data_IF_434201801240
#
_entry.id   IF_434201801240
#
_cell.length_a   1.000
_cell.length_b   1.000
_cell.length_c   1.000
_cell.angle_alpha   90.00
_cell.angle_beta   90.00
_cell.angle_gamma   90.00
#
_symmetry.space_group_name_H-M   'P 1'
#
loop_
_entity.id
_entity.type
_entity.pdbx_description
1 polymer ?
#
# COMPACT_ATOMS: atom_id res chain seq x y z
N UNK A 1 12.58 -34.98 11.19
CA UNK A 1 12.65 -33.82 10.68
C UNK A 1 10.96 -33.48 11.71
N UNK A 2 11.99 -33.48 13.26
CA UNK A 2 10.89 -32.22 13.93
C UNK A 2 10.50 -30.91 13.42
N UNK A 3 8.97 -30.53 13.67
CA UNK A 3 8.56 -29.71 13.00
C UNK A 3 8.33 -28.60 14.11
N UNK A 4 9.57 -28.01 14.29
CA UNK A 4 9.82 -26.65 15.11
C UNK A 4 8.98 -25.38 15.64
N UNK A 5 8.64 -25.27 15.77
CA UNK A 5 8.10 -23.95 16.32
C UNK A 5 9.21 -23.03 16.50
N UNK A 6 8.51 -21.65 16.49
CA UNK A 6 9.69 -20.35 16.62
C UNK A 6 8.91 -19.51 16.86
N UNK A 7 10.02 -18.66 17.81
CA UNK A 7 9.41 -17.37 18.14
C UNK A 7 10.47 -16.41 17.90
N UNK A 8 9.80 -15.34 17.51
CA UNK A 8 10.54 -13.93 16.86
C UNK A 8 10.42 -12.62 17.28
N UNK A 9 11.44 -11.96 17.23
CA UNK A 9 10.83 -10.61 18.12
C UNK A 9 12.07 -9.76 17.04
N UNK A 10 11.20 -8.61 16.49
CA UNK A 10 11.97 -7.54 15.67
C UNK A 10 11.54 -6.48 16.27
N UNK A 11 12.56 -5.55 16.12
CA UNK A 11 12.37 -3.75 16.28
C UNK A 11 13.03 -3.13 15.31
N UNK A 12 12.22 -2.29 14.70
CA UNK A 12 12.81 -1.19 13.77
C UNK A 12 12.71 0.10 14.31
N UNK A 13 13.36 0.82 13.87
CA UNK A 13 13.64 2.85 13.85
C UNK A 13 14.20 3.53 13.24
N UNK A 14 13.57 4.02 12.73
CA UNK A 14 13.43 5.43 11.79
C UNK A 14 13.69 6.51 12.07
N UNK A 15 14.29 7.04 11.43
CA UNK A 15 14.99 8.80 11.26
C UNK A 15 14.22 9.48 10.12
N UNK A 16 13.81 10.19 9.88
CA UNK A 16 13.79 10.92 8.54
C UNK A 16 13.80 12.50 8.85
N UNK A 17 14.29 13.14 8.10
CA UNK A 17 14.33 14.75 8.15
C UNK A 17 14.72 15.41 6.53
N UNK A 18 13.68 16.04 6.21
CA UNK A 18 13.93 16.46 4.79
C UNK A 18 13.29 18.41 5.04
N UNK A 19 13.90 18.89 3.97
CA UNK A 19 13.74 20.26 3.37
C UNK A 19 13.63 20.21 2.51
N UNK A 20 12.88 21.27 2.02
CA UNK A 20 12.83 21.01 0.52
C UNK A 20 11.71 22.16 -0.12
N UNK A 21 12.66 22.97 -1.14
CA UNK A 21 12.16 24.50 -1.60
C UNK A 21 11.71 24.00 -3.16
N UNK A 22 10.62 24.67 -3.41
CA UNK A 22 9.96 24.92 -4.53
C UNK A 22 9.85 26.20 -5.18
N UNK A 23 10.48 26.98 -5.36
CA UNK A 23 10.17 28.22 -5.93
C UNK A 23 9.94 28.99 -4.10
N UNK A 24 8.79 29.46 -4.14
CA UNK A 24 8.58 30.27 -3.21
C UNK A 24 7.77 29.33 -1.86
N UNK A 25 7.90 27.95 -2.38
CA UNK A 25 7.28 27.13 -1.42
C UNK A 25 8.07 26.38 -0.51
N UNK A 26 8.07 26.54 0.83
CA UNK A 26 8.90 26.03 1.88
C UNK A 26 8.22 24.64 2.24
N UNK A 27 9.13 23.78 2.39
CA UNK A 27 8.23 22.21 2.66
C UNK A 27 9.52 21.78 4.03
N UNK A 28 9.00 21.50 4.93
CA UNK A 28 9.83 20.66 5.90
C UNK A 28 9.24 19.13 6.83
N UNK A 29 9.43 18.52 6.65
CA UNK A 29 9.33 16.75 7.06
C UNK A 29 10.14 16.65 8.21
N UNK A 30 9.78 15.84 9.13
CA UNK A 30 10.60 15.33 10.29
C UNK A 30 9.55 13.93 10.56
N UNK A 31 9.83 12.69 10.60
CA UNK A 31 9.56 11.71 11.09
C UNK A 31 10.68 10.66 11.81
N UNK A 32 9.95 10.08 13.04
CA UNK A 32 10.58 9.49 13.93
C UNK A 32 9.44 8.28 14.28
N UNK A 33 10.22 6.88 13.84
CA UNK A 33 8.87 5.98 13.74
C UNK A 33 9.94 4.36 14.48
N UNK A 34 8.88 4.17 15.34
CA UNK A 34 9.89 2.52 16.27
C UNK A 34 8.53 1.93 15.98
N UNK A 35 8.99 0.62 15.37
CA UNK A 35 8.09 -0.62 15.08
C UNK A 35 8.77 -1.48 15.69
N UNK A 36 7.60 -2.43 16.78
CA UNK A 36 7.83 -4.20 17.23
C UNK A 36 7.09 -4.90 17.06
N UNK A 37 7.96 -6.01 16.65
CA UNK A 37 6.86 -7.32 16.16
C UNK A 37 7.33 -8.32 17.10
N UNK A 38 6.08 -8.94 17.92
CA UNK A 38 6.62 -10.64 18.56
C UNK A 38 6.02 -11.05 17.66
N UNK A 39 6.44 -12.08 17.06
CA UNK A 39 5.25 -13.26 16.45
C UNK A 39 6.00 -14.72 16.98
N UNK A 40 5.13 -15.57 16.75
CA UNK A 40 5.12 -17.54 17.58
C UNK A 40 4.42 -18.15 15.75
N UNK A 41 5.22 -18.63 15.20
CA UNK A 41 5.18 -19.99 14.34
C UNK A 41 4.69 -21.20 14.70
N UNK A 42 4.08 -21.34 14.42
CA UNK A 42 3.45 -22.88 14.95
C UNK A 42 3.29 -23.97 13.94
N UNK A 43 4.00 -25.18 13.80
CA UNK A 43 3.41 -25.89 12.53
C UNK A 43 2.52 -27.10 13.18
N UNK A 44 1.39 -27.11 12.65
CA UNK A 44 0.64 -28.38 12.99
C UNK A 44 1.22 -29.77 12.32
N UNK A 45 1.29 -29.19 10.97
CA UNK A 45 2.18 -30.32 10.15
C UNK A 45 2.96 -29.87 9.50
N UNK A 46 3.52 -30.58 7.68
CA UNK A 46 3.97 -30.05 7.29
C UNK A 46 3.18 -29.79 6.24
N UNK A 47 2.22 -29.46 6.06
CA UNK A 47 1.06 -28.62 5.31
C UNK A 47 0.58 -27.26 5.75
N UNK A 48 0.60 -27.38 7.21
CA UNK A 48 -0.24 -26.53 8.14
C UNK A 48 0.41 -25.87 8.94
N UNK A 49 0.45 -24.41 9.13
CA UNK A 49 1.00 -23.54 9.67
C UNK A 49 -0.05 -22.28 10.51
N UNK A 50 0.46 -21.70 11.69
CA UNK A 50 -0.76 -20.63 11.92
C UNK A 50 0.43 -19.95 13.34
N UNK A 51 0.58 -18.82 12.34
CA UNK A 51 1.71 -17.08 13.04
C UNK A 51 0.23 -16.76 13.76
N UNK A 52 0.56 -16.24 15.11
CA UNK A 52 0.21 -15.84 15.20
C UNK A 52 1.04 -14.34 16.08
N UNK A 53 0.70 -13.15 16.55
CA UNK A 53 2.03 -12.23 16.45
C UNK A 53 0.97 -10.92 17.29
N UNK A 54 2.12 -10.03 17.68
CA UNK A 54 1.72 -8.83 18.35
C UNK A 54 2.25 -7.64 18.05
N UNK A 55 1.83 -6.26 17.66
CA UNK A 55 2.42 -5.47 16.77
C UNK A 55 2.31 -4.15 17.42
N UNK A 56 3.03 -3.21 17.71
CA UNK A 56 3.35 -2.02 18.50
C UNK A 56 4.21 -1.08 17.38
N UNK A 57 3.52 -0.20 16.73
CA UNK A 57 4.14 1.05 16.31
C UNK A 57 3.38 2.43 17.05
N UNK A 58 4.81 3.21 17.09
CA UNK A 58 5.18 4.77 17.65
C UNK A 58 5.43 5.59 16.36
N UNK A 59 4.76 6.36 15.85
CA UNK A 59 5.32 7.29 15.13
C UNK A 59 5.09 8.65 15.37
N UNK A 60 5.68 9.39 15.80
CA UNK A 60 5.60 11.02 15.36
C UNK A 60 6.09 11.42 14.20
N UNK A 61 5.26 12.40 13.35
CA UNK A 61 5.54 12.76 12.24
C UNK A 61 4.70 14.32 12.05
N UNK A 62 6.11 15.28 11.52
CA UNK A 62 5.68 16.69 11.42
C UNK A 62 6.35 16.67 10.22
N UNK A 63 5.16 17.88 9.88
CA UNK A 63 5.35 18.43 8.42
C UNK A 63 4.69 19.01 8.52
N UNK A 64 5.15 20.36 7.40
CA UNK A 64 4.82 21.91 7.11
C UNK A 64 4.99 22.44 6.49
N UNK A 65 4.08 22.89 5.68
CA UNK A 65 4.62 23.83 4.39
C UNK A 65 4.28 25.16 4.90
N UNK A 66 5.35 26.37 4.16
CA UNK A 66 4.84 27.87 4.29
C UNK A 66 4.64 28.20 2.44
N UNK A 67 3.75 28.81 2.15
CA UNK A 67 3.60 29.10 1.11
C UNK A 67 3.81 30.71 0.91
N UNK A 68 5.31 31.36 0.36
CA UNK A 68 4.93 32.63 0.04
C UNK A 68 5.24 33.48 -1.39
N UNK A 69 4.58 32.95 -1.93
CA UNK A 69 3.68 33.60 -3.04
C UNK A 69 2.93 34.87 -2.70
N UNK A 70 3.11 35.89 -3.28
CA UNK A 70 3.00 37.05 -2.75
C UNK A 70 1.09 37.82 -3.49
N UNK A 71 0.91 36.87 -4.53
CA UNK A 71 -0.80 37.02 -5.00
C UNK A 71 -1.42 35.81 -3.75
N UNK A 72 -1.04 35.23 -2.64
CA UNK A 72 -1.99 34.68 -1.81
C UNK A 72 -2.62 35.74 -0.64
N UNK A 73 -3.98 35.56 -1.11
CA UNK A 73 -4.67 36.49 -0.05
C UNK A 73 -5.08 36.02 1.11
N UNK A 74 -5.34 34.76 1.50
CA UNK A 74 -6.01 34.09 2.43
C UNK A 74 -4.61 33.81 3.10
N UNK A 75 -4.38 34.08 4.39
CA UNK A 75 -3.72 34.08 5.39
C UNK A 75 -3.45 32.55 6.03
N UNK A 76 -4.42 31.60 6.00
CA UNK A 76 -4.64 29.97 6.18
C UNK A 76 -3.96 29.45 5.26
N UNK A 77 -4.07 29.92 3.86
CA UNK A 77 -3.52 28.86 2.49
C UNK A 77 -1.90 29.23 2.86
N UNK A 78 -1.35 30.33 3.55
CA UNK A 78 -0.02 30.53 3.27
C UNK A 78 1.02 29.97 4.15
N UNK A 79 -0.13 29.11 5.29
CA UNK A 79 0.74 28.13 6.35
C UNK A 79 0.16 26.79 6.98
N UNK A 80 0.65 25.57 6.71
CA UNK A 80 -0.01 24.65 6.87
C UNK A 80 0.65 23.97 7.57
N UNK A 81 0.66 23.51 8.77
CA UNK A 81 1.12 22.07 10.06
C UNK A 81 0.44 20.85 10.25
N UNK A 82 0.69 19.59 9.73
CA UNK A 82 0.11 18.91 10.21
C UNK A 82 1.01 17.43 11.12
N UNK A 83 0.90 18.26 12.59
CA UNK A 83 1.63 17.06 13.16
C UNK A 83 0.86 16.13 13.41
N UNK A 84 1.63 14.99 14.03
CA UNK A 84 0.74 13.75 14.30
C UNK A 84 2.12 12.65 15.16
N UNK A 85 1.15 12.48 16.11
CA UNK A 85 2.01 11.03 17.20
C UNK A 85 0.95 10.30 17.17
N UNK A 86 1.38 9.17 16.40
CA UNK A 86 0.41 8.10 16.17
C UNK A 86 0.65 6.93 16.66
N UNK A 87 0.09 6.08 17.83
CA UNK A 87 0.50 5.29 18.63
C UNK A 87 -0.65 3.91 17.83
N UNK A 88 -0.30 2.69 17.71
CA UNK A 88 -0.59 1.64 17.20
C UNK A 88 -0.30 1.01 17.95
N UNK A 89 -1.84 -0.33 18.26
CA UNK A 89 -1.12 -1.74 18.78
C UNK A 89 -2.13 -2.79 18.28
N UNK A 90 -1.58 -3.71 17.95
CA UNK A 90 -2.79 -4.55 17.09
C UNK A 90 -1.79 -6.17 17.68
N UNK A 91 -2.71 -7.16 17.24
CA UNK A 91 -3.05 -8.22 17.08
C UNK A 91 -3.01 -9.31 15.95
N UNK A 92 -2.42 -10.38 15.56
CA UNK A 92 -2.61 -10.66 14.17
C UNK A 92 -2.47 -12.67 14.17
N UNK A 93 -3.48 -13.30 13.26
CA UNK A 93 -3.28 -14.76 13.36
C UNK A 93 -3.45 -14.96 11.75
N UNK A 94 -2.59 -15.27 11.14
CA UNK A 94 -2.27 -16.30 9.38
C UNK A 94 -2.38 -17.44 9.67
N UNK A 95 -2.96 -18.15 8.91
CA UNK A 95 -3.00 -19.67 8.73
C UNK A 95 -2.40 -20.04 7.79
N UNK A 96 -1.88 -20.22 7.22
CA UNK A 96 -0.95 -21.38 5.86
C UNK A 96 -1.34 -22.66 6.24
N UNK A 97 -2.30 -23.31 5.03
CA UNK A 97 -2.44 -24.47 4.49
C UNK A 97 -1.72 -24.73 2.99
N UNK A 98 -0.96 -25.79 2.97
CA UNK A 98 -0.21 -25.97 1.78
C UNK A 98 -0.19 -27.74 1.13
N UNK A 99 -0.33 -27.70 -0.01
CA UNK A 99 -0.37 -29.05 -0.93
C UNK A 99 0.70 -28.99 -1.59
N UNK A 100 1.94 -29.55 -0.93
CA UNK A 100 3.42 -29.60 -2.15
C UNK A 100 2.56 -29.22 -3.65
N UNK A 101 3.32 -28.62 -4.65
CA UNK A 101 3.18 -28.15 -6.24
C UNK A 101 1.80 -28.47 -6.53
N UNK A 102 0.82 -28.40 -5.65
CA UNK A 102 -0.81 -28.48 -5.95
C UNK A 102 -1.41 -26.83 -5.88
N UNK A 103 -1.32 -26.72 -4.40
CA UNK A 103 -2.70 -25.68 -3.47
C UNK A 103 -1.50 -25.29 -2.81
N UNK A 104 -1.97 -24.15 -2.38
CA UNK A 104 -1.83 -23.48 -1.39
C UNK A 104 -2.99 -22.37 -0.93
N UNK A 105 -3.24 -21.79 0.26
CA UNK A 105 -3.70 -20.87 0.82
C UNK A 105 -3.45 -20.00 2.07
N UNK A 106 -3.82 -19.22 2.14
CA UNK A 106 -3.26 -18.13 3.69
C UNK A 106 -3.97 -17.57 3.39
N UNK A 107 -4.45 -17.59 5.12
CA UNK A 107 -5.83 -16.48 5.66
C UNK A 107 -5.73 -15.95 6.52
N UNK A 108 -5.60 -14.65 6.84
CA UNK A 108 -5.16 -14.02 8.10
C UNK A 108 -5.99 -12.80 8.57
N UNK A 109 -5.86 -12.49 9.58
CA UNK A 109 -6.81 -11.34 10.12
C UNK A 109 -6.41 -10.46 11.55
N UNK A 110 -5.96 -9.46 11.04
CA UNK A 110 -5.48 -8.50 11.88
C UNK A 110 -6.59 -7.60 12.60
N UNK A 111 -6.15 -6.74 14.22
CA UNK A 111 -7.27 -5.85 14.43
C UNK A 111 -5.97 -4.85 15.12
N UNK A 112 -6.35 -3.70 15.03
CA UNK A 112 -5.70 -2.81 15.46
C UNK A 112 -5.94 -1.58 16.13
N UNK A 113 -5.76 -1.64 17.01
CA UNK A 113 -6.00 0.33 17.81
C UNK A 113 -5.29 1.47 17.49
N UNK A 114 -5.93 1.93 16.80
CA UNK A 114 -4.62 3.50 17.17
C UNK A 114 -5.61 4.37 17.82
N UNK A 115 -4.61 4.89 18.85
CA UNK A 115 -5.13 5.77 19.63
C UNK A 115 -5.24 7.35 18.89
N UNK A 116 -4.45 7.71 17.58
CA UNK A 116 -4.30 9.04 17.21
C UNK A 116 -6.12 9.05 16.36
N UNK A 117 -6.77 8.16 15.79
CA UNK A 117 -7.97 8.07 15.42
C UNK A 117 -8.73 8.08 16.07
N UNK A 118 -8.67 7.42 17.89
CA UNK A 118 -9.80 6.76 18.50
C UNK A 118 -10.48 5.83 18.38
N UNK A 119 -9.73 4.88 17.33
CA UNK A 119 -10.47 3.58 16.29
C UNK A 119 -10.18 2.06 15.99
N UNK A 120 -10.70 1.17 16.50
CA UNK A 120 -10.21 -0.80 15.82
C UNK A 120 -10.39 -0.41 14.78
N UNK A 121 -9.48 -1.17 14.08
CA UNK A 121 -9.15 -1.34 12.35
C UNK A 121 -9.63 -3.08 12.74
N UNK A 122 -10.15 -3.87 11.69
CA UNK A 122 -10.15 -5.54 11.23
C UNK A 122 -9.90 -5.27 9.90
N UNK A 123 -8.36 -5.75 9.32
CA UNK A 123 -8.23 -6.38 7.89
C UNK A 123 -7.88 -7.60 8.26
N UNK A 124 -8.82 -7.99 7.70
CA UNK A 124 -8.72 -9.05 6.63
C UNK A 124 -7.79 -9.58 5.43
N UNK A 125 -7.47 -10.48 5.14
CA UNK A 125 -6.29 -10.81 4.13
C UNK A 125 -6.46 -12.63 3.80
N UNK A 126 -6.62 -12.61 2.01
CA UNK A 126 -6.53 -13.96 2.33
C UNK A 126 -6.03 -13.96 0.83
N UNK A 127 -4.98 -15.03 0.23
CA UNK A 127 -4.19 -15.67 -0.75
C UNK A 127 -4.49 -17.13 -1.17
N UNK A 128 -4.89 -17.23 -2.39
CA UNK A 128 -4.66 -18.66 -2.68
C UNK A 128 -3.63 -18.87 -3.94
N UNK A 129 -3.35 -20.36 -4.21
CA UNK A 129 -2.73 -20.29 -5.37
C UNK A 129 -3.20 -21.91 -5.48
N UNK A 130 -3.43 -22.28 -6.76
CA UNK A 130 -4.15 -23.27 -7.15
C UNK A 130 -3.17 -23.76 -8.70
N UNK A 131 -2.21 -24.62 -8.88
CA UNK A 131 -1.64 -25.21 -9.61
C UNK A 131 -2.53 -26.51 -10.22
N UNK A 132 -3.07 -25.70 -11.12
CA UNK A 132 -4.33 -26.71 -12.06
C UNK A 132 -3.46 -27.85 -13.14
N UNK A 133 -2.49 -27.53 -13.41
CA UNK A 133 -1.22 -28.85 -14.38
C UNK A 133 -0.11 -27.95 -13.85
N UNK A 134 0.66 -28.52 -13.93
CA UNK A 134 2.33 -28.27 -13.73
C UNK A 134 2.16 -26.99 -14.44
N UNK A 135 1.94 -26.80 -15.55
CA UNK A 135 2.26 -25.58 -16.17
C UNK A 135 1.10 -24.12 -16.27
N UNK A 136 0.22 -25.24 -15.63
CA UNK A 136 -0.83 -23.67 -15.13
C UNK A 136 -0.86 -23.88 -13.71
N UNK A 137 -0.80 -22.02 -13.37
CA UNK A 137 -1.01 -21.58 -11.84
C UNK A 137 -1.99 -20.44 -12.10
N UNK A 138 -2.95 -20.69 -11.34
CA UNK A 138 -4.28 -19.97 -10.88
C UNK A 138 -3.92 -18.81 -9.17
N UNK A 139 -3.92 -17.83 -9.28
CA UNK A 139 -3.89 -17.21 -8.15
C UNK A 139 -4.39 -16.15 -7.49
N UNK A 140 -5.19 -16.14 -6.71
CA UNK A 140 -5.79 -14.75 -5.79
C UNK A 140 -5.49 -14.46 -4.98
N UNK A 141 -6.26 -13.11 -4.47
CA UNK A 141 -6.02 -12.48 -3.34
C UNK A 141 -7.30 -11.59 -2.58
N UNK A 142 -6.97 -11.47 -1.99
CA UNK A 142 -8.14 -10.29 -1.53
C UNK A 142 -7.65 -9.89 0.09
N UNK A 143 -7.83 -8.77 0.40
CA UNK A 143 -7.13 -7.69 1.49
C UNK A 143 -7.63 -6.43 1.42
N UNK A 144 -7.87 -5.96 2.83
CA UNK A 144 -8.44 -4.84 3.27
C UNK A 144 -7.46 -3.91 4.36
N UNK A 145 -7.17 -3.04 3.87
CA UNK A 145 -6.00 -1.82 4.25
C UNK A 145 -6.53 -0.94 4.86
N UNK A 146 -5.50 0.17 6.10
CA UNK A 146 -6.41 1.08 6.17
C UNK A 146 -4.73 1.72 6.74
N UNK A 147 -4.28 3.37 6.25
CA UNK A 147 -3.49 3.87 5.93
C UNK A 147 -3.63 5.48 6.72
N UNK A 148 -2.38 5.85 7.46
CA UNK A 148 -2.38 7.16 7.53
C UNK A 148 -1.90 7.83 6.37
N UNK A 149 -2.79 9.49 5.68
CA UNK A 149 -2.02 10.20 4.61
C UNK A 149 -1.15 10.94 5.11
N UNK A 150 0.04 11.11 4.67
CA UNK A 150 0.58 12.33 4.67
C UNK A 150 0.51 13.34 3.60
N UNK A 151 -0.34 14.53 4.12
CA UNK A 151 -0.75 14.83 3.08
C UNK A 151 -0.13 15.68 1.99
N UNK A 152 0.69 16.34 2.76
CA UNK A 152 1.88 16.87 1.41
C UNK A 152 2.68 16.56 0.91
N UNK A 153 3.45 15.10 1.66
CA UNK A 153 4.64 14.22 1.09
C UNK A 153 4.75 13.00 -0.15
N UNK A 154 2.84 13.07 0.24
CA UNK A 154 2.09 12.27 -0.94
C UNK A 154 1.81 12.79 -1.84
N UNK A 155 1.81 14.11 -2.22
CA UNK A 155 1.56 14.82 -2.83
C UNK A 155 2.83 15.84 -3.07
N UNK A 156 3.94 16.04 -2.91
CA UNK A 156 5.10 16.70 -3.32
C UNK A 156 5.71 17.60 -4.46
N UNK A 157 4.96 16.59 -5.32
CA UNK A 157 5.41 17.20 -6.52
C UNK A 157 4.24 18.67 -7.55
N UNK A 158 2.90 18.54 -6.12
CA UNK A 158 1.89 20.02 -6.78
C UNK A 158 3.16 20.94 -6.07
N UNK A 159 4.31 21.05 -5.31
CA UNK A 159 4.83 22.49 -5.05
C UNK A 159 5.12 22.85 -5.94
N UNK A 160 5.65 22.00 -6.83
CA UNK A 160 6.61 22.97 -7.95
C UNK A 160 6.02 23.47 -9.01
N UNK A 161 4.50 23.40 -9.07
CA UNK A 161 3.73 24.02 -9.88
C UNK A 161 3.30 25.49 -9.46
N UNK A 162 3.97 26.34 -8.48
CA UNK A 162 3.59 27.50 -7.50
C UNK A 162 2.14 28.14 -7.51
N UNK A 163 1.57 27.19 -7.63
CA UNK A 163 0.05 26.91 -7.33
C UNK A 163 -0.63 27.38 -5.84
N UNK A 164 -1.57 27.78 -5.08
CA UNK A 164 -2.18 28.34 -3.54
C UNK A 164 -2.33 26.79 -3.53
N UNK A 165 -2.07 26.37 -2.50
CA UNK A 165 -2.77 24.91 -1.66
C UNK A 165 -3.92 25.45 -1.12
N UNK A 166 -5.21 24.73 -1.08
CA UNK A 166 -6.19 25.31 -0.25
C UNK A 166 -6.60 24.04 0.49
N UNK A 167 -6.93 23.86 1.44
CA UNK A 167 -7.92 22.79 2.28
C UNK A 167 -9.20 23.58 2.79
N UNK A 168 -9.89 23.26 2.25
CA UNK A 168 -11.31 24.10 2.55
C UNK A 168 -11.66 23.42 4.13
N UNK A 169 -11.75 22.44 4.41
CA UNK A 169 -11.99 22.00 5.45
C UNK A 169 -10.77 21.26 6.23
N UNK A 170 -9.86 22.29 7.21
CA UNK A 170 -8.87 21.65 7.55
C UNK A 170 -8.92 21.37 8.76
N UNK A 171 -9.80 21.23 9.57
CA UNK A 171 -10.46 20.69 10.63
C UNK A 171 -10.82 19.74 10.75
N UNK A 172 -11.64 19.19 9.89
CA UNK A 172 -12.40 17.77 9.54
C UNK A 172 -12.10 17.26 8.57
N UNK A 173 -10.37 17.49 8.25
CA UNK A 173 -9.88 16.87 7.01
C UNK A 173 -9.26 15.33 7.70
N UNK A 174 -9.92 14.72 7.20
CA UNK A 174 -9.77 13.19 7.62
C UNK A 174 -8.35 12.28 6.62
N UNK A 175 -7.17 12.74 7.48
CA UNK A 175 -6.22 11.78 6.77
C UNK A 175 -6.20 10.23 7.05
N UNK A 176 -7.19 9.75 7.02
CA UNK A 176 -7.14 8.18 7.38
C UNK A 176 -8.22 7.47 6.13
N UNK A 177 -7.24 7.01 5.62
CA UNK A 177 -7.57 5.84 3.77
C UNK A 177 -7.73 4.46 4.04
N UNK A 178 -9.03 3.73 3.80
CA UNK A 178 -8.92 2.76 3.84
C UNK A 178 -9.48 2.29 2.17
N UNK A 179 -8.72 1.11 1.86
CA UNK A 179 -9.00 0.42 0.62
C UNK A 179 -8.69 -1.25 0.79
N UNK A 180 -9.90 -1.27 -0.17
CA UNK A 180 -10.02 -3.10 -0.72
C UNK A 180 -9.34 -3.31 -1.97
N UNK A 181 -8.42 -4.34 -2.16
CA UNK A 181 -8.05 -4.93 -3.15
C UNK A 181 -8.37 -6.22 -3.22
N UNK A 182 -9.09 -6.42 -4.67
CA UNK A 182 -9.22 -7.88 -4.90
C UNK A 182 -8.41 -8.19 -6.12
N UNK A 183 -8.13 -8.80 -6.84
CA UNK A 183 -7.65 -9.57 -7.53
C UNK A 183 -6.95 -11.03 -8.39
N UNK A 184 -6.44 -11.56 -8.86
CA UNK A 184 -5.96 -12.49 -9.53
C UNK A 184 -5.47 -12.78 -10.60
N UNK A 185 -4.08 -13.94 -10.76
CA UNK A 185 -3.31 -14.19 -11.45
C UNK A 185 -3.31 -15.37 -12.42
N UNK A 186 -3.49 -15.65 -13.76
CA UNK A 186 -3.30 -16.69 -14.52
C UNK A 186 -2.22 -16.87 -15.33
N UNK A 187 -1.20 -17.39 -14.63
CA UNK A 187 0.42 -18.12 -15.80
C UNK A 187 0.39 -19.46 -16.02
N UNK A 188 0.78 -19.11 -17.55
CA UNK A 188 0.54 -20.73 -18.09
C UNK A 188 2.37 -20.68 -18.86
N UNK A 189 2.89 -21.60 -18.65
CA UNK A 189 4.11 -21.92 -18.88
C UNK A 189 4.03 -23.05 -19.75
N UNK A 190 4.64 -23.06 -21.12
CA UNK A 190 4.77 -23.63 -22.50
C UNK A 190 5.86 -23.40 -23.45
N UNK A 191 6.23 -24.37 -24.19
CA UNK A 191 6.93 -24.67 -24.98
C UNK A 191 7.03 -23.61 -26.30
N UNK A 192 7.93 -22.66 -26.85
CA UNK A 192 7.79 -22.76 -28.21
C UNK A 192 9.23 -23.08 -28.73
N UNK A 193 10.30 -23.29 -28.20
CA UNK A 193 11.73 -24.08 -29.30
C UNK A 193 12.26 -25.35 -28.33
N UNK A 194 12.14 -25.02 -26.71
CA UNK A 194 12.13 -25.98 -26.01
C UNK A 194 11.46 -26.40 -24.95
N UNK A 195 10.93 -27.09 -24.23
CA UNK A 195 9.62 -27.54 -23.33
C UNK A 195 9.84 -26.54 -21.95
N UNK A 196 8.77 -25.76 -21.89
CA UNK A 196 8.87 -24.58 -20.88
C UNK A 196 9.43 -23.74 -21.02
N UNK A 197 9.60 -22.95 -22.20
CA UNK A 197 11.04 -21.95 -22.54
C UNK A 197 9.96 -20.71 -22.68
N UNK A 198 8.88 -20.68 -22.50
CA UNK A 198 7.92 -19.40 -22.15
C UNK A 198 6.74 -19.58 -21.33
N UNK A 199 6.51 -18.41 -20.72
CA UNK A 199 5.48 -18.12 -20.08
C UNK A 199 4.89 -16.93 -20.15
N UNK A 200 3.38 -17.05 -20.27
CA UNK A 200 2.51 -16.03 -20.58
C UNK A 200 1.61 -16.06 -18.81
N UNK A 201 1.80 -14.47 -18.64
CA UNK A 201 0.62 -13.90 -17.41
C UNK A 201 -0.01 -13.61 -17.45
N UNK A 202 -1.28 -13.42 -17.14
CA UNK A 202 -2.67 -12.40 -17.45
C UNK A 202 -2.97 -12.18 -15.54
N UNK A 203 -2.79 -10.83 -15.29
CA UNK A 203 -3.24 -10.30 -13.98
C UNK A 203 -4.08 -9.46 -13.84
N UNK A 204 -5.25 -9.45 -12.97
CA UNK A 204 -6.16 -8.56 -13.05
C UNK A 204 -6.18 -8.19 -11.52
N UNK A 205 -6.25 -6.67 -10.96
CA UNK A 205 -6.40 -6.33 -9.47
C UNK A 205 -7.32 -5.22 -9.79
N UNK A 206 -8.58 -5.49 -8.99
CA UNK A 206 -9.12 -4.11 -8.78
C UNK A 206 -8.84 -3.51 -7.23
N UNK A 207 -8.22 -2.17 -7.11
CA UNK A 207 -8.39 -1.10 -5.58
C UNK A 207 -9.69 -0.44 -5.69
N UNK A 208 -10.78 -0.88 -4.55
CA UNK A 208 -11.87 0.42 -4.39
C UNK A 208 -10.83 1.16 -2.92
N UNK A 209 -11.02 2.43 -3.40
CA UNK A 209 -10.95 3.47 -2.39
C UNK A 209 -11.90 3.68 -1.00
N UNK A 210 -11.72 4.24 0.07
CA UNK A 210 -12.91 4.78 0.82
C UNK A 210 -12.39 5.70 1.59
N UNK A 211 -12.89 7.22 1.68
CA UNK A 211 -12.26 8.02 2.35
C UNK A 211 -11.01 8.63 1.64
N UNK A 212 -10.45 8.26 0.05
CA UNK A 212 -9.33 9.32 -0.46
C UNK A 212 -9.28 10.47 -0.30
N UNK A 213 -7.96 11.28 0.16
CA UNK A 213 -7.61 12.53 0.07
C UNK A 213 -7.21 13.10 -1.72
N UNK A 214 -7.64 13.48 -2.13
CA UNK A 214 -7.84 14.14 -3.35
C UNK A 214 -6.74 15.27 -3.51
N UNK A 215 -5.82 15.25 -4.57
CA UNK A 215 -5.11 16.82 -4.77
C UNK A 215 -6.14 17.25 -6.14
N UNK A 216 -7.15 17.85 -6.04
CA UNK A 216 -7.80 18.27 -7.27
C UNK A 216 -6.65 19.16 -8.27
N UNK A 217 -5.87 19.06 -8.97
CA UNK A 217 -4.95 20.05 -9.96
C UNK A 217 -6.12 20.82 -11.37
N UNK A 218 -7.38 20.20 -11.37
CA UNK A 218 -8.13 20.60 -12.66
C UNK A 218 -9.20 21.34 -12.53
N UNK A 219 -9.58 21.63 -11.19
CA UNK A 219 -10.79 22.59 -10.93
C UNK A 219 -10.45 24.53 -11.21
N UNK A 220 -9.32 24.22 -10.52
CA UNK A 220 -8.08 25.72 -11.05
C UNK A 220 -7.30 25.74 -11.56
N UNK A 221 -6.94 26.87 -12.27
CA UNK A 221 -5.87 27.11 -13.00
C UNK A 221 -4.58 27.50 -11.59
N UNK A 222 -5.54 27.91 -10.97
CA UNK A 222 -3.93 28.96 -9.98
C UNK A 222 -4.35 28.37 -8.62
N UNK A 223 -5.15 27.33 -8.09
CA UNK A 223 -5.42 27.12 -7.15
C UNK A 223 -5.15 25.04 -7.19
N UNK A 224 -4.68 24.32 -6.33
CA UNK A 224 -4.76 22.86 -5.70
C UNK A 224 -5.59 22.80 -5.00
N UNK A 225 -6.88 22.22 -5.31
CA UNK A 225 -7.67 21.50 -3.71
C UNK A 225 -7.34 20.21 -3.06
N UNK A 226 -7.30 20.55 -2.11
CA UNK A 226 -6.61 18.72 -1.60
C UNK A 226 -8.38 18.91 -0.26
N UNK A 227 -8.94 17.92 -0.84
CA UNK A 227 -9.77 17.69 0.11
C UNK A 227 -10.12 15.65 0.14
N UNK A 228 -11.23 15.38 1.07
CA UNK A 228 -11.48 13.90 0.91
C UNK A 228 -12.78 13.69 0.12
N UNK A 229 -12.70 12.98 -0.46
CA UNK A 229 -13.53 12.52 -1.45
C UNK A 229 -15.05 12.01 -0.99
N UNK A 230 -16.05 12.32 -1.29
CA UNK A 230 -17.24 11.70 -0.84
C UNK A 230 -17.83 10.50 -1.44
N UNK A 231 -16.98 10.13 -2.48
CA UNK A 231 -17.74 9.11 -2.80
C UNK A 231 -16.76 7.66 -3.26
N UNK A 232 -16.93 7.19 -4.06
CA UNK A 232 -16.28 5.23 -3.62
C UNK A 232 -15.01 5.97 -4.76
N UNK A 233 -13.68 6.00 -4.69
CA UNK A 233 -13.16 5.80 -6.20
C UNK A 233 -12.45 4.17 -6.13
N UNK A 234 -11.75 3.77 -7.56
CA UNK A 234 -11.38 2.33 -7.78
C UNK A 234 -10.17 3.07 -8.84
N UNK A 235 -9.17 1.68 -8.59
CA UNK A 235 -8.41 1.32 -9.85
C UNK A 235 -8.48 0.17 -10.46
N UNK A 236 -8.78 -0.31 -11.66
CA UNK A 236 -8.87 -1.50 -12.22
C UNK A 236 -7.60 -1.95 -12.62
N UNK A 237 -6.65 -2.22 -12.43
CA UNK A 237 -5.56 -2.87 -13.38
C UNK A 237 -5.91 -3.98 -13.91
N UNK A 238 -5.06 -4.29 -14.99
CA UNK A 238 -4.85 -5.45 -16.13
C UNK A 238 -4.02 -5.47 -16.53
N UNK A 239 -2.81 -6.56 -16.44
CA UNK A 239 -1.47 -6.83 -17.20
C UNK A 239 -1.06 -7.96 -17.71
N UNK A 240 -0.62 -7.85 -18.79
CA UNK A 240 -0.28 -8.92 -20.08
C UNK A 240 1.38 -9.15 -19.88
N UNK A 241 1.93 -10.10 -19.11
CA UNK A 241 3.49 -10.30 -18.77
C UNK A 241 3.98 -11.72 -19.92
N UNK A 242 4.88 -11.72 -20.56
CA UNK A 242 5.02 -12.36 -21.83
C UNK A 242 6.88 -12.81 -21.46
N UNK A 243 7.66 -13.70 -20.99
CA UNK A 243 8.99 -13.75 -20.97
C UNK A 243 9.02 -15.31 -21.79
N UNK A 244 9.83 -15.50 -22.61
CA UNK A 244 10.71 -16.28 -23.29
C UNK A 244 11.93 -16.29 -23.56
N UNK A 245 12.45 -17.74 -23.22
CA UNK A 245 14.18 -17.72 -23.36
C UNK A 245 14.26 -18.68 -24.34
N UNK A 246 14.53 -18.01 -25.85
CA UNK A 246 14.84 -19.12 -27.05
C UNK A 246 16.04 -19.38 -27.27
N UNK A 247 16.99 -19.01 -26.49
CA UNK A 247 18.33 -19.67 -26.76
C UNK A 247 19.06 -19.40 -25.56
N UNK A 248 20.27 -20.45 -25.16
CA UNK A 248 20.73 -20.17 -24.11
C UNK A 248 21.53 -18.24 -24.08
N UNK A 249 21.23 -17.85 -22.95
CA UNK A 249 21.85 -16.50 -22.73
C UNK A 249 20.94 -15.42 -23.31
N UNK A 250 19.79 -15.58 -24.21
CA UNK A 250 18.67 -14.44 -24.77
C UNK A 250 17.11 -14.66 -23.94
N UNK A 251 16.74 -13.91 -23.16
CA UNK A 251 15.74 -13.78 -22.18
C UNK A 251 15.04 -12.52 -22.99
N UNK A 252 13.47 -12.53 -23.47
CA UNK A 252 13.08 -11.77 -23.98
C UNK A 252 11.79 -11.74 -23.30
N UNK A 253 11.42 -10.11 -22.61
CA UNK A 253 10.10 -9.84 -21.87
C UNK A 253 9.74 -8.59 -22.68
N UNK A 254 8.25 -8.91 -22.11
CA UNK A 254 7.39 -8.13 -22.58
C UNK A 254 5.82 -7.94 -21.26
N UNK A 255 5.97 -6.76 -21.12
CA UNK A 255 4.91 -6.29 -20.25
C UNK A 255 3.66 -5.15 -21.30
N UNK A 256 2.51 -5.36 -20.95
CA UNK A 256 1.51 -4.51 -21.38
C UNK A 256 0.35 -4.44 -20.18
N UNK A 257 0.31 -3.01 -19.86
CA UNK A 257 -0.27 -2.59 -18.60
C UNK A 257 -1.82 -1.52 -19.08
N UNK A 258 -2.81 -2.07 -18.41
CA UNK A 258 -4.09 -1.16 -19.19
C UNK A 258 -4.42 -0.79 -17.44
N UNK A 259 -4.67 0.86 -17.06
CA UNK A 259 -4.80 0.69 -15.61
C UNK A 259 -6.23 2.05 -16.04
N UNK A 260 -7.84 1.70 -15.40
CA UNK A 260 -8.88 2.15 -15.46
C UNK A 260 -8.56 3.27 -13.86
N UNK A 261 -9.16 4.04 -13.62
CA UNK A 261 -8.86 4.59 -12.39
C UNK A 261 -10.38 5.66 -12.41
N UNK A 262 -10.94 5.86 -11.63
CA UNK A 262 -12.68 6.90 -11.62
C UNK A 262 -12.16 7.22 -9.85
N UNK A 263 -12.50 8.92 -9.91
CA UNK A 263 -12.44 9.28 -8.31
C UNK A 263 -13.85 10.12 -8.42
#
# INVERSE_FOLDING_TARGET
DEMRSNLAFVADFDHFNENAYFGLNDYKGNENALAMNLMYNHYFTYRSSLIVGAQAQLQYYRESLANNTPWIEAAKSRFYDFDRSEQEVGAYAEYTYAVKDKFSIVAGIRGDYNAFYDKFFVTPRGHIRWNITPSTTLRGSAGLGYRSTNVITDNIGILATGREIVIPDFDGFNRLEKALTVGGSLTQTFGLVSADDATLSFDYFRTQFYNSVIADQEMYADKIMLYNSDKRSYTDTYQIDFSWTPVERLDIFATFRYTNSEM
#
